data_IF_564291956221
#
_entry.id   IF_564291956221
#
_cell.length_a   1.000
_cell.length_b   1.000
_cell.length_c   1.000
_cell.angle_alpha   90.00
_cell.angle_beta   90.00
_cell.angle_gamma   90.00
#
_symmetry.space_group_name_H-M   'P 1'
#
loop_
_entity.id
_entity.type
_entity.pdbx_description
1 polymer ?
#
# COMPACT_ATOMS: atom_id res chain seq x y z
N UNK A 1 -6.25 8.51 -13.42
CA UNK A 1 -6.61 7.77 -12.03
C UNK A 1 -5.46 8.01 -11.11
N UNK A 2 -6.53 8.09 -9.88
CA UNK A 2 -5.33 8.75 -8.73
C UNK A 2 -5.26 6.73 -8.26
N UNK A 3 -4.39 6.37 -7.63
CA UNK A 3 -4.65 5.00 -6.75
C UNK A 3 -3.72 4.89 -6.00
N UNK A 4 -4.52 4.48 -4.60
CA UNK A 4 -3.75 4.50 -3.38
C UNK A 4 -3.36 3.06 -3.21
N UNK A 5 -2.49 2.81 -3.04
CA UNK A 5 -1.22 1.54 -2.84
C UNK A 5 -1.26 0.56 -1.39
N UNK A 6 -1.64 -0.66 -0.86
CA UNK A 6 -0.45 -0.70 0.49
C UNK A 6 0.84 -1.69 -0.47
N UNK A 7 1.08 -2.03 1.20
CA UNK A 7 2.11 -2.99 0.84
C UNK A 7 1.99 -4.34 0.11
N UNK A 8 0.44 -4.98 0.49
CA UNK A 8 0.20 -5.80 -0.43
C UNK A 8 0.61 -6.40 -1.64
N UNK A 9 0.17 -4.80 -2.90
CA UNK A 9 0.19 -4.68 -4.57
C UNK A 9 1.81 -4.96 -4.34
N UNK A 10 2.65 -4.23 -3.96
CA UNK A 10 3.86 -4.02 -4.32
C UNK A 10 4.91 -5.44 -4.15
N UNK A 11 4.44 -6.57 -2.64
CA UNK A 11 4.83 -7.04 -2.61
C UNK A 11 4.45 -8.38 -3.19
N UNK A 12 3.14 -8.62 -3.99
CA UNK A 12 3.20 -9.27 -4.98
C UNK A 12 3.40 -9.69 -6.30
N UNK A 13 3.96 -8.19 -6.56
CA UNK A 13 5.27 -7.86 -7.58
C UNK A 13 6.34 -8.23 -7.55
N UNK A 14 6.81 -8.13 -6.06
CA UNK A 14 8.35 -8.20 -5.85
C UNK A 14 8.67 -9.86 -5.43
N UNK A 15 7.65 -10.44 -4.95
CA UNK A 15 7.46 -11.72 -4.94
C UNK A 15 7.32 -12.40 -5.66
N UNK A 16 6.78 -11.88 -7.02
CA UNK A 16 6.21 -13.10 -8.09
C UNK A 16 4.73 -13.84 -7.39
N UNK A 17 4.21 -13.14 -6.67
CA UNK A 17 2.97 -14.03 -6.07
C UNK A 17 2.14 -14.51 -7.25
N UNK A 18 1.17 -15.52 -6.51
CA UNK A 18 0.32 -15.75 -8.27
C UNK A 18 -0.34 -14.46 -8.95
N UNK A 19 -0.75 -13.72 -7.75
CA UNK A 19 -1.21 -11.75 -8.18
C UNK A 19 -0.69 -10.97 -8.91
N UNK A 20 1.01 -11.38 -9.21
CA UNK A 20 1.54 -10.72 -9.54
C UNK A 20 0.99 -9.95 -10.89
N UNK A 21 0.30 -10.50 -11.87
CA UNK A 21 0.02 -9.92 -13.14
C UNK A 21 -1.10 -8.72 -12.53
N UNK A 22 -1.97 -8.93 -12.01
CA UNK A 22 -3.39 -8.08 -11.72
C UNK A 22 -2.35 -7.20 -11.01
N UNK A 23 -1.74 -7.25 -10.05
CA UNK A 23 -1.13 -6.08 -9.29
C UNK A 23 -0.57 -5.20 -9.99
N UNK A 24 0.31 -5.53 -10.82
CA UNK A 24 1.18 -5.32 -12.24
C UNK A 24 0.13 -4.16 -12.52
N UNK A 25 -0.91 -5.26 -13.11
CA UNK A 25 -2.36 -4.22 -14.16
C UNK A 25 -2.66 -2.85 -13.18
N UNK A 26 -3.35 -3.11 -12.15
CA UNK A 26 -3.59 -2.01 -11.15
C UNK A 26 -2.25 -0.77 -11.07
N UNK A 27 -0.59 -1.40 -11.17
CA UNK A 27 0.31 -0.15 -10.70
C UNK A 27 0.14 0.77 -11.91
N UNK A 28 0.11 -0.08 -13.54
CA UNK A 28 0.55 0.30 -14.87
C UNK A 28 -0.56 1.73 -14.74
N UNK A 29 -1.66 1.17 -14.66
CA UNK A 29 -3.09 1.56 -15.44
C UNK A 29 -2.88 3.15 -14.39
N UNK A 30 -2.31 3.25 -12.99
CA UNK A 30 -2.71 4.29 -12.37
C UNK A 30 -1.83 5.44 -12.77
N UNK A 31 -1.95 6.71 -13.59
CA UNK A 31 -1.63 8.16 -13.61
C UNK A 31 -1.04 8.27 -12.31
N UNK A 32 -1.39 8.30 -10.96
CA UNK A 32 -0.84 9.02 -10.25
C UNK A 32 -0.79 7.90 -8.80
N UNK A 33 0.26 7.49 -8.53
CA UNK A 33 0.38 6.20 -7.54
C UNK A 33 0.53 7.13 -5.68
N UNK A 34 -0.63 6.95 -5.07
CA UNK A 34 0.05 7.91 -3.59
C UNK A 34 -0.42 6.62 -2.45
N UNK A 35 0.36 6.76 -1.76
CA UNK A 35 0.55 6.03 -0.15
C UNK A 35 1.40 6.76 0.97
N UNK A 36 1.24 6.31 1.66
CA UNK A 36 1.69 6.87 3.12
C UNK A 36 3.47 6.05 3.31
N UNK A 37 4.11 7.22 3.76
CA UNK A 37 5.42 6.59 4.45
C UNK A 37 5.53 5.37 4.89
N UNK A 38 4.15 4.91 5.50
CA UNK A 38 4.25 3.29 5.88
C UNK A 38 4.53 2.20 5.14
N UNK A 39 4.41 2.51 3.68
CA UNK A 39 4.51 1.77 2.46
C UNK A 39 5.91 1.23 2.35
N UNK A 40 6.56 2.62 2.70
CA UNK A 40 7.82 1.98 2.93
C UNK A 40 8.89 1.06 3.65
N UNK A 41 8.35 1.20 4.51
CA UNK A 41 8.47 0.38 6.00
C UNK A 41 8.05 -0.75 5.68
N UNK A 42 6.69 -1.16 5.58
CA UNK A 42 5.95 -2.60 5.34
C UNK A 42 7.22 -3.59 3.96
N UNK A 43 7.13 -2.99 3.37
CA UNK A 43 7.45 -3.29 1.64
C UNK A 43 9.01 -3.52 2.06
N UNK A 44 10.16 -2.47 2.90
CA UNK A 44 11.19 -3.24 3.23
C UNK A 44 11.40 -4.24 4.06
N UNK A 45 10.66 -4.09 5.08
CA UNK A 45 10.60 -4.97 6.17
C UNK A 45 10.12 -6.82 6.03
N UNK A 46 9.31 -6.49 4.76
CA UNK A 46 8.85 -8.06 4.45
C UNK A 46 10.14 -8.44 3.33
N UNK A 47 10.83 -7.54 2.69
CA UNK A 47 11.79 -7.86 2.12
C UNK A 47 12.84 -8.82 2.80
N UNK A 48 13.31 -8.00 3.77
CA UNK A 48 14.39 -8.30 4.89
C UNK A 48 13.79 -9.49 5.17
N UNK A 49 12.45 -10.08 5.78
CA UNK A 49 11.93 -10.98 6.71
C UNK A 49 11.96 -12.26 5.62
N UNK A 50 11.90 -12.04 4.29
CA UNK A 50 11.59 -12.99 3.05
C UNK A 50 13.10 -13.69 3.06
N UNK A 51 13.96 -12.38 3.23
CA UNK A 51 15.43 -13.36 2.43
C UNK A 51 15.84 -13.50 3.94
N UNK A 52 15.58 -13.60 5.46
CA UNK A 52 16.22 -13.99 6.23
C UNK A 52 15.57 -15.26 6.77
N UNK A 53 14.31 -15.74 6.69
CA UNK A 53 13.74 -16.89 6.33
C UNK A 53 14.64 -17.87 5.59
N UNK A 54 14.62 -17.71 4.33
CA UNK A 54 14.99 -18.07 3.08
C UNK A 54 16.32 -18.35 2.87
N UNK A 55 17.43 -17.30 3.79
CA UNK A 55 18.57 -17.46 3.16
C UNK A 55 19.80 -18.33 2.70
N UNK A 56 19.18 -19.64 3.04
CA UNK A 56 20.05 -21.06 2.93
C UNK A 56 19.61 -21.53 0.95
N UNK A 57 18.33 -20.60 0.44
CA UNK A 57 18.01 -20.92 -0.66
C UNK A 57 18.22 -19.52 -1.92
N UNK A 58 17.96 -18.63 -1.25
CA UNK A 58 18.12 -17.41 -1.54
C UNK A 58 19.74 -16.89 -1.51
N UNK A 59 20.13 -16.18 -3.35
CA UNK A 59 21.79 -15.96 -3.33
C UNK A 59 21.91 -14.47 -2.04
N UNK A 60 23.60 -14.01 -2.38
CA UNK A 60 23.64 -13.66 -1.18
C UNK A 60 23.35 -11.49 -1.78
N UNK A 61 22.76 -11.62 -2.98
CA UNK A 61 23.07 -10.87 -3.66
C UNK A 61 21.51 -10.29 -3.79
N UNK A 62 20.57 -11.52 -3.15
CA UNK A 62 18.84 -11.08 -3.72
C UNK A 62 18.57 -9.88 -2.95
N UNK A 63 18.68 -9.56 -1.78
CA UNK A 63 18.65 -8.73 -1.07
C UNK A 63 18.66 -7.34 -1.58
N UNK A 64 19.76 -7.01 -1.87
CA UNK A 64 20.22 -5.58 -3.03
C UNK A 64 19.39 -5.86 -3.92
N UNK A 65 19.40 -6.85 -4.48
CA UNK A 65 18.82 -6.98 -6.29
C UNK A 65 16.99 -6.25 -5.95
N UNK A 66 16.45 -7.38 -4.83
CA UNK A 66 15.07 -6.63 -5.17
C UNK A 66 15.19 -4.97 -4.07
N UNK A 67 15.75 -5.06 -3.26
CA UNK A 67 15.95 -3.90 -3.00
C UNK A 67 16.21 -2.48 -3.74
N UNK A 68 16.75 -2.43 -4.66
CA UNK A 68 17.28 -1.67 -5.73
C UNK A 68 15.77 -1.58 -6.80
N UNK A 69 15.01 -2.94 -6.80
CA UNK A 69 13.59 -2.84 -7.61
C UNK A 69 12.69 -2.34 -6.93
N UNK A 70 12.49 -2.63 -5.65
CA UNK A 70 11.94 -1.90 -4.65
C UNK A 70 11.72 -0.35 -4.78
N UNK A 71 13.00 0.29 -4.81
CA UNK A 71 13.19 1.80 -4.96
C UNK A 71 13.05 2.42 -5.97
N UNK A 72 12.45 1.60 -7.51
CA UNK A 72 12.10 1.81 -8.48
C UNK A 72 10.60 2.05 -8.16
N UNK A 73 10.10 1.36 -7.60
CA UNK A 73 8.49 1.67 -7.53
C UNK A 73 7.96 2.39 -6.93
N UNK A 74 8.88 2.40 -5.58
CA UNK A 74 9.16 3.49 -4.54
C UNK A 74 8.94 5.02 -5.06
N UNK A 75 10.17 5.07 -5.95
CA UNK A 75 10.00 6.47 -6.55
C UNK A 75 9.16 7.14 -7.24
N UNK A 76 7.89 6.41 -8.07
CA UNK A 76 6.73 6.60 -8.59
C UNK A 76 5.53 7.21 -7.56
N UNK A 77 5.84 7.12 -6.55
CA UNK A 77 4.49 7.69 -5.54
C UNK A 77 4.49 8.71 -4.85
N UNK A 78 3.62 9.37 -4.66
CA UNK A 78 3.58 10.56 -4.34
C UNK A 78 3.10 9.81 -2.37
N UNK A 79 4.32 10.46 -1.30
CA UNK A 79 3.79 9.83 -0.48
C UNK A 79 3.07 11.47 0.65
N UNK A 80 2.46 10.43 1.88
CA UNK A 80 1.77 11.45 2.66
C UNK A 80 2.68 11.07 3.79
N UNK A 81 3.02 12.14 4.83
CA UNK A 81 3.87 11.49 6.30
C UNK A 81 2.99 11.22 7.56
N UNK A 82 3.29 10.50 8.28
CA UNK A 82 2.27 9.92 9.11
C UNK A 82 2.24 11.34 10.21
N UNK A 83 1.45 12.60 10.59
CA UNK A 83 2.05 13.42 11.65
C UNK A 83 0.72 13.69 12.79
N UNK A 84 0.49 14.72 13.65
CA UNK A 84 -0.29 14.47 14.29
C UNK A 84 -1.52 15.21 13.67
N UNK A 85 -1.60 15.26 12.27
CA UNK A 85 -2.77 16.05 11.60
C UNK A 85 -3.31 13.91 11.21
N UNK A 86 -2.64 13.41 10.88
CA UNK A 86 -3.34 12.21 10.64
C UNK A 86 -3.71 11.20 11.95
N UNK A 87 -3.28 11.44 13.00
CA UNK A 87 -3.48 11.30 14.37
C UNK A 87 -4.66 11.56 14.56
N UNK A 88 -5.54 12.93 14.51
CA UNK A 88 -6.31 13.78 14.71
C UNK A 88 -7.65 12.61 14.41
N UNK A 89 -7.14 12.89 12.66
CA UNK A 89 -8.10 12.55 11.46
C UNK A 89 -8.35 10.63 12.28
N UNK A 90 -7.62 10.40 12.71
CA UNK A 90 -7.85 8.76 13.24
C UNK A 90 -9.00 8.76 14.17
N UNK A 91 -8.77 9.86 15.11
CA UNK A 91 -9.39 9.61 16.30
C UNK A 91 -10.88 10.21 15.91
N UNK A 92 -11.48 10.86 14.73
CA UNK A 92 -12.39 11.50 14.51
C UNK A 92 -13.34 10.49 13.70
N UNK A 93 -12.61 9.25 12.73
CA UNK A 93 -13.05 8.34 12.36
C UNK A 93 -13.03 6.90 13.00
N UNK A 94 -14.18 6.81 13.97
CA UNK A 94 -14.10 5.68 14.49
C UNK A 94 -13.87 4.06 13.94
N UNK A 95 -14.79 4.38 12.55
CA UNK A 95 -15.11 3.20 11.80
C UNK A 95 -13.63 2.53 11.06
N UNK A 96 -12.42 3.54 11.66
CA UNK A 96 -11.18 2.43 11.53
C UNK A 96 -10.69 1.84 11.93
N UNK A 97 -11.60 1.68 13.02
CA UNK A 97 -11.21 0.33 14.09
C UNK A 97 -11.22 -0.88 13.75
N UNK A 98 -12.37 -1.32 12.42
CA UNK A 98 -12.39 -2.74 11.36
C UNK A 98 -11.20 -3.34 11.12
N UNK A 99 -10.11 -2.20 11.05
CA UNK A 99 -8.88 -2.90 10.49
C UNK A 99 -7.95 -2.88 11.47
N UNK A 100 -6.84 -3.65 11.27
CA UNK A 100 -5.50 -3.29 12.35
C UNK A 100 -4.94 -2.07 12.01
N UNK A 101 -3.87 -1.53 13.50
CA UNK A 101 -4.00 -0.28 13.34
C UNK A 101 -3.03 0.29 12.16
N UNK A 102 -2.59 -0.58 11.46
CA UNK A 102 -1.36 -0.06 10.40
C UNK A 102 -2.31 0.16 9.02
N UNK A 103 -2.96 -0.75 9.01
CA UNK A 103 -4.19 -0.81 7.60
C UNK A 103 -5.08 -0.12 8.19
N UNK A 104 -5.79 0.72 9.25
CA UNK A 104 -6.32 1.52 9.21
C UNK A 104 -6.21 2.93 9.40
N UNK A 105 -4.49 3.19 9.20
CA UNK A 105 -3.34 4.32 8.63
C UNK A 105 -3.87 4.27 7.37
N UNK A 106 -3.25 3.26 6.36
CA UNK A 106 -3.65 3.28 5.05
C UNK A 106 -4.98 3.84 4.84
N UNK A 107 -6.17 3.39 5.27
CA UNK A 107 -7.29 3.58 4.99
C UNK A 107 -7.20 5.23 5.07
N UNK A 108 -6.77 5.77 6.28
CA UNK A 108 -6.82 7.11 6.67
C UNK A 108 -6.18 8.00 5.72
N UNK A 109 -4.92 7.65 5.34
CA UNK A 109 -4.07 8.39 4.29
C UNK A 109 -5.05 8.20 2.88
N UNK A 110 -5.51 7.38 2.52
CA UNK A 110 -6.41 7.37 1.50
C UNK A 110 -7.18 8.84 1.69
N UNK A 111 -8.28 8.31 2.65
CA UNK A 111 -9.37 9.18 2.74
C UNK A 111 -8.77 11.07 2.74
N UNK A 112 -7.63 11.05 3.47
CA UNK A 112 -6.94 12.82 3.46
C UNK A 112 -6.43 12.56 2.02
N UNK A 113 -6.03 11.82 1.32
CA UNK A 113 -5.89 12.48 -0.12
C UNK A 113 -7.18 12.48 -0.93
N UNK A 114 -8.74 11.85 -0.98
CA UNK A 114 -9.11 12.27 -1.43
C UNK A 114 -10.14 13.57 -0.67
N UNK A 115 -10.18 13.93 0.38
CA UNK A 115 -10.35 14.98 0.90
C UNK A 115 -9.52 16.21 0.29
N UNK A 116 -8.28 16.45 0.11
CA UNK A 116 -7.45 17.48 0.03
C UNK A 116 -7.62 17.41 -1.42
N UNK A 117 -8.07 16.52 -2.49
CA UNK A 117 -8.11 16.19 -3.86
C UNK A 117 -9.92 16.71 -4.25
N UNK A 118 -10.37 18.03 -3.65
CA UNK A 118 -11.78 18.00 -4.12
C UNK A 118 -12.59 16.54 -4.02
N UNK A 119 -12.42 15.82 -3.36
CA UNK A 119 -13.49 14.61 -3.10
C UNK A 119 -13.06 13.47 -4.76
N UNK A 120 -12.29 13.65 -5.36
CA UNK A 120 -11.79 12.92 -6.57
C UNK A 120 -12.05 11.45 -6.44
N UNK A 121 -12.12 10.79 -7.36
CA UNK A 121 -12.56 9.22 -7.25
C UNK A 121 -11.11 8.62 -7.35
N UNK A 122 -10.56 8.13 -5.94
CA UNK A 122 -9.53 7.51 -5.80
C UNK A 122 -10.04 6.06 -6.11
N UNK A 123 -9.15 5.63 -6.43
CA UNK A 123 -9.32 3.58 -5.94
C UNK A 123 -7.90 3.44 -5.02
N UNK A 124 -8.62 2.62 -4.12
CA UNK A 124 -7.59 1.61 -3.60
C UNK A 124 -7.41 0.37 -3.85
N UNK A 125 -6.28 -0.07 -3.86
CA UNK A 125 -5.83 -1.37 -3.88
C UNK A 125 -4.77 -2.17 -2.84
N UNK A 126 -5.80 -2.71 -2.43
CA UNK A 126 -5.52 -4.12 -1.37
C UNK A 126 -5.87 -5.09 -1.70
N UNK A 127 -4.74 -6.34 -1.03
CA UNK A 127 -5.26 -7.58 -0.92
C UNK A 127 -5.91 -8.24 0.09
N UNK A 128 -5.78 -7.24 1.32
CA UNK A 128 -6.35 -7.22 2.60
C UNK A 128 -8.00 -7.13 2.43
N UNK A 129 -8.84 -8.19 3.10
CA UNK A 129 -10.16 -8.25 2.62
C UNK A 129 -10.75 -7.53 4.04
N UNK A 130 -10.19 -7.17 4.99
CA UNK A 130 -10.98 -5.66 6.02
C UNK A 130 -10.53 -4.49 5.07
N UNK A 131 -9.05 -4.58 5.15
CA UNK A 131 -9.03 -3.12 3.66
C UNK A 131 -10.24 -3.10 3.16
N UNK A 132 -10.13 -4.24 2.80
CA UNK A 132 -10.90 -3.89 1.15
C UNK A 132 -12.91 -3.70 1.45
N UNK A 133 -12.89 -4.15 2.45
CA UNK A 133 -14.62 -4.36 3.23
C UNK A 133 -14.44 -2.67 3.75
N UNK A 134 -13.49 -1.62 4.14
CA UNK A 134 -13.58 -0.76 5.04
C UNK A 134 -13.27 0.24 3.73
N UNK A 135 -12.63 0.02 2.26
CA UNK A 135 -12.29 0.86 1.62
C UNK A 135 -13.52 0.80 1.03
N UNK A 136 -14.77 -0.27 0.55
CA UNK A 136 -16.08 -0.30 0.05
C UNK A 136 -16.84 0.89 1.01
N UNK A 137 -17.18 0.62 2.45
CA UNK A 137 -17.52 1.14 3.29
C UNK A 137 -18.04 2.68 3.38
N UNK A 138 -16.20 3.24 2.71
CA UNK A 138 -16.32 4.66 2.04
C UNK A 138 -15.98 5.28 0.80
N UNK A 139 -16.67 4.34 0.36
CA UNK A 139 -17.37 4.66 -1.38
C UNK A 139 -15.75 4.44 -2.40
N UNK A 140 -14.60 3.98 -1.65
CA UNK A 140 -13.47 4.31 -2.97
C UNK A 140 -13.94 2.93 -3.57
N UNK A 141 -13.25 3.14 -5.14
CA UNK A 141 -13.23 2.04 -6.21
C UNK A 141 -11.84 1.38 -5.39
N UNK A 142 -12.38 -0.27 -5.70
CA UNK A 142 -11.25 -1.52 -5.51
C UNK A 142 -10.82 -2.48 -5.92
N UNK A 143 -10.28 -2.90 -5.95
CA UNK A 143 -9.41 -4.62 -6.86
C UNK A 143 -10.61 -5.38 -6.55
N UNK A 144 -10.88 -6.52 -7.18
CA UNK A 144 -11.56 -8.04 -6.69
C UNK A 144 -10.72 -8.78 -5.67
N UNK A 145 -11.15 -8.92 -5.09
CA UNK A 145 -10.38 -9.98 -3.74
C UNK A 145 -10.79 -11.48 -4.41
#
# INVERSE_FOLDING_TARGET
>A
MIAYFDSSILLAILFNEERQDEAYSYWSDATTKVSSILLKIETIISLRRMYELNKKKLNSSWLSEKTKELDEYLAEINYRIIDEEMEQFIYLKKELSKCRSLDAIHIATALMYRENNNNENIKLYSFDNAMHELAVHYKFGTNKI
#
